data_IF_688013572048
#
_entry.id   IF_688013572048
#
_cell.length_a   1.000
_cell.length_b   1.000
_cell.length_c   1.000
_cell.angle_alpha   90.00
_cell.angle_beta   90.00
_cell.angle_gamma   90.00
#
_symmetry.space_group_name_H-M   'P 1'
#
loop_
_entity.id
_entity.type
_entity.pdbx_description
1 polymer ?
#
# COMPACT_ATOMS: atom_id res chain seq x y z
N UNK A 1 -14.54 16.82 -3.64
CA UNK A 1 -14.73 16.10 -4.38
C UNK A 1 -13.08 15.53 -5.04
N UNK A 2 -12.89 13.80 -4.71
CA UNK A 2 -11.78 13.35 -5.71
C UNK A 2 -12.02 13.31 -7.30
N UNK A 3 -10.73 13.64 -7.92
CA UNK A 3 -11.28 13.72 -9.63
C UNK A 3 -9.73 12.53 -10.36
N UNK A 4 -10.32 12.10 -11.23
CA UNK A 4 -8.67 11.21 -11.52
C UNK A 4 -8.58 9.69 -10.85
N UNK A 5 -9.36 9.88 -10.01
CA UNK A 5 -9.22 8.80 -9.18
C UNK A 5 -9.07 7.35 -9.58
N UNK A 6 -8.38 6.06 -9.42
CA UNK A 6 -8.06 4.78 -9.59
C UNK A 6 -7.92 3.67 -8.60
N UNK A 7 -8.18 2.72 -8.43
CA UNK A 7 -7.97 1.61 -7.37
C UNK A 7 -8.03 2.10 -5.72
N UNK A 8 -9.22 2.88 -5.31
CA UNK A 8 -9.40 3.40 -4.07
C UNK A 8 -9.57 1.88 -3.37
N UNK A 9 -8.67 2.99 -1.95
CA UNK A 9 -9.03 2.08 -0.92
C UNK A 9 -9.06 2.65 0.41
N UNK A 10 -10.75 2.56 0.96
CA UNK A 10 -10.83 3.29 2.04
C UNK A 10 -10.84 2.95 3.18
N UNK A 11 -10.62 3.79 4.41
CA UNK A 11 -10.72 2.82 5.99
C UNK A 11 -11.04 4.08 6.56
N UNK A 12 -11.32 3.69 7.91
CA UNK A 12 -11.69 4.67 9.17
C UNK A 12 -10.56 4.93 9.88
N UNK A 13 -10.07 6.22 10.63
CA UNK A 13 -9.01 6.15 10.76
C UNK A 13 -9.27 5.87 12.67
N UNK A 14 -8.35 5.77 13.68
CA UNK A 14 -8.92 5.43 15.05
C UNK A 14 -9.65 6.34 15.44
N UNK A 15 -9.57 7.63 15.26
CA UNK A 15 -10.63 8.69 15.78
C UNK A 15 -12.15 8.97 15.18
N UNK A 16 -12.03 8.12 14.32
CA UNK A 16 -13.03 7.86 13.65
C UNK A 16 -13.36 8.89 12.03
N UNK A 17 -12.39 9.34 11.52
CA UNK A 17 -12.10 10.05 10.17
C UNK A 17 -12.05 9.30 9.23
N UNK A 18 -12.39 9.48 8.01
CA UNK A 18 -12.16 8.91 6.76
C UNK A 18 -11.30 8.99 5.98
N UNK A 19 -10.72 8.15 5.77
CA UNK A 19 -8.97 8.14 5.17
C UNK A 19 -8.96 6.84 3.87
N UNK A 20 -8.58 7.71 2.81
CA UNK A 20 -8.70 7.55 1.26
C UNK A 20 -7.56 7.07 0.91
N UNK A 21 -6.50 5.86 0.56
CA UNK A 21 -5.77 5.33 -0.43
C UNK A 21 -5.64 5.48 -1.97
N UNK A 22 -5.46 6.00 -3.21
CA UNK A 22 -5.85 6.05 -4.86
C UNK A 22 -4.71 5.99 -4.95
N UNK A 23 -4.92 5.83 -6.26
CA UNK A 23 -3.90 5.99 -7.58
C UNK A 23 -4.61 7.41 -8.08
N UNK A 24 -3.89 8.28 -8.60
CA UNK A 24 -4.13 9.44 -9.70
C UNK A 24 -2.81 9.30 -10.70
N UNK A 25 -3.83 9.45 -11.96
CA UNK A 25 -2.93 9.58 -13.01
C UNK A 25 -2.34 11.09 -13.34
N UNK A 26 -1.03 11.19 -13.13
CA UNK A 26 -1.05 12.60 -13.33
C UNK A 26 -0.24 12.39 -14.83
N UNK A 27 -1.18 13.08 -15.55
CA UNK A 27 -0.70 13.34 -17.22
C UNK A 27 0.33 14.55 -17.65
N UNK A 28 1.72 13.61 -17.16
CA UNK A 28 2.99 14.52 -17.09
C UNK A 28 3.58 13.84 -17.92
N UNK A 29 4.24 14.06 -19.31
CA UNK A 29 5.25 13.98 -20.23
C UNK A 29 5.35 13.25 -20.79
N UNK A 30 4.68 12.42 -21.30
CA UNK A 30 4.48 10.66 -22.08
C UNK A 30 5.37 9.47 -21.72
N UNK A 31 5.32 9.94 -19.80
CA UNK A 31 5.94 8.45 -19.42
C UNK A 31 5.45 7.85 -19.05
N UNK A 32 4.52 7.00 -19.69
CA UNK A 32 3.86 5.53 -18.99
C UNK A 32 4.20 4.84 -17.78
N UNK A 33 5.39 5.07 -16.81
CA UNK A 33 5.56 4.73 -15.75
C UNK A 33 5.62 4.96 -14.18
N UNK A 34 5.23 6.44 -14.24
CA UNK A 34 5.58 6.76 -13.10
C UNK A 34 3.65 7.04 -12.39
N UNK A 35 3.55 5.95 -11.40
CA UNK A 35 2.19 5.50 -10.69
C UNK A 35 2.23 5.66 -9.57
N UNK A 36 1.63 7.51 -9.00
CA UNK A 36 1.75 8.02 -8.00
C UNK A 36 0.74 7.69 -7.25
N UNK A 37 0.94 6.79 -5.96
CA UNK A 37 -0.12 6.69 -4.56
C UNK A 37 -0.65 7.42 -3.91
N UNK A 38 -1.33 7.87 -3.85
CA UNK A 38 -1.87 9.15 -2.62
C UNK A 38 -2.53 8.68 -1.35
N UNK A 39 -2.52 9.38 0.11
CA UNK A 39 -3.06 9.31 0.94
C UNK A 39 -4.10 10.71 0.61
N UNK A 40 -5.35 10.70 1.00
CA UNK A 40 -6.43 11.60 1.29
C UNK A 40 -7.39 11.87 2.51
N UNK A 41 -6.57 12.55 3.96
CA UNK A 41 -8.28 12.54 4.29
C UNK A 41 -9.25 13.43 4.16
N UNK A 42 -10.74 13.13 4.56
CA UNK A 42 -11.91 13.95 4.48
C UNK A 42 -12.01 14.64 5.56
N UNK A 43 -12.16 15.49 5.98
CA UNK A 43 -12.08 16.76 6.73
C UNK A 43 -13.72 17.00 6.75
N UNK A 44 -14.65 16.66 7.42
CA UNK A 44 -16.26 16.18 7.87
C UNK A 44 -16.43 17.70 8.00
N UNK A 45 -16.06 18.73 8.82
CA UNK A 45 -15.85 19.82 9.22
C UNK A 45 -16.47 20.66 7.81
N UNK A 46 -15.40 20.72 7.08
CA UNK A 46 -15.26 21.84 5.64
C UNK A 46 -15.77 20.97 4.15
N UNK A 47 -15.70 19.69 4.46
CA UNK A 47 -15.89 18.79 3.48
C UNK A 47 -15.26 18.33 2.49
N UNK A 48 -14.26 19.24 2.85
CA UNK A 48 -13.08 18.48 1.85
C UNK A 48 -11.77 17.76 1.78
N UNK A 49 -11.06 17.37 1.13
CA UNK A 49 -10.27 16.52 1.25
C UNK A 49 -8.62 17.09 1.15
N UNK A 50 -7.88 16.35 2.14
CA UNK A 50 -6.65 16.96 2.33
C UNK A 50 -5.58 15.74 2.00
N UNK A 51 -4.68 15.73 0.73
CA UNK A 51 -3.81 15.10 -0.04
C UNK A 51 -2.54 14.79 0.48
N UNK A 52 -1.72 13.99 0.16
CA UNK A 52 -0.38 13.50 0.25
C UNK A 52 -0.01 12.60 -0.23
N UNK A 53 0.98 12.78 -1.56
CA UNK A 53 1.84 11.95 -1.96
C UNK A 53 2.45 10.97 -1.50
N UNK A 54 2.00 9.60 -1.85
CA UNK A 54 3.40 8.63 -1.30
C UNK A 54 4.95 8.76 -1.87
N UNK A 55 5.70 8.81 -1.14
CA UNK A 55 7.40 8.75 -1.82
C UNK A 55 7.41 7.82 -2.66
N UNK A 56 6.96 6.52 -3.20
CA UNK A 56 7.32 5.58 -3.45
C UNK A 56 6.28 4.99 -5.00
N UNK A 57 6.99 4.75 -6.24
CA UNK A 57 6.04 4.22 -7.28
C UNK A 57 5.37 2.42 -6.29
N UNK A 58 4.37 2.18 -6.50
CA UNK A 58 4.16 1.18 -5.78
C UNK A 58 3.99 0.39 -7.43
N UNK A 59 4.56 -1.24 -7.62
CA UNK A 59 4.46 -1.91 -8.44
C UNK A 59 3.03 -2.82 -8.56
N UNK A 60 2.58 -3.21 -7.86
CA UNK A 60 1.20 -3.18 -7.14
C UNK A 60 -0.33 -2.05 -6.53
N UNK A 61 -1.21 -2.35 -6.24
CA UNK A 61 -2.01 -1.39 -5.72
C UNK A 61 -1.89 -1.30 -4.41
N UNK A 62 -1.02 -0.35 -3.65
CA UNK A 62 -0.62 -0.46 -2.41
C UNK A 62 -2.18 -0.71 -1.38
N UNK A 63 -1.81 -1.14 -0.40
CA UNK A 63 -2.78 -1.50 1.31
C UNK A 63 -2.67 -0.30 2.09
N UNK A 64 -3.29 0.69 2.76
CA UNK A 64 -2.72 1.18 4.44
C UNK A 64 -2.98 0.98 5.25
N UNK A 65 -2.91 0.29 6.11
CA UNK A 65 -3.73 0.18 7.36
C UNK A 65 -2.78 1.18 8.57
N UNK A 66 -3.55 1.45 9.83
CA UNK A 66 -3.22 2.62 10.82
C UNK A 66 -3.20 1.51 11.98
N UNK A 67 -2.44 2.13 13.11
CA UNK A 67 -2.58 1.54 14.59
C UNK A 67 -3.53 2.54 15.39
N UNK A 68 -3.25 1.91 16.33
CA UNK A 68 -4.06 2.39 17.52
C UNK A 68 -3.47 4.00 18.15
N UNK A 69 -1.93 4.21 17.63
CA UNK A 69 -1.16 5.33 17.78
C UNK A 69 -0.97 6.35 16.84
N UNK A 70 -2.27 6.05 15.37
CA UNK A 70 -2.22 6.54 14.21
C UNK A 70 -0.96 6.60 13.10
N UNK A 71 -0.46 5.74 13.77
CA UNK A 71 0.97 5.32 12.73
C UNK A 71 0.30 4.85 11.65
N UNK A 72 0.98 4.87 10.10
CA UNK A 72 0.62 4.38 8.83
C UNK A 72 1.77 3.52 8.56
N UNK A 73 0.86 2.52 7.77
CA UNK A 73 1.77 0.96 7.51
C UNK A 73 1.46 0.59 6.19
N UNK A 74 2.33 0.85 4.89
CA UNK A 74 1.70 0.36 3.50
C UNK A 74 2.41 -0.56 3.37
N UNK A 75 1.65 -1.47 2.86
CA UNK A 75 1.63 -2.60 2.28
C UNK A 75 1.81 -2.73 0.62
N UNK A 76 3.09 -3.03 -0.09
CA UNK A 76 3.10 -3.39 -1.84
C UNK A 76 4.09 -3.89 -2.19
N UNK A 77 3.69 -4.16 -3.42
CA UNK A 77 5.05 -4.94 -4.19
C UNK A 77 6.14 -3.97 -4.89
N UNK A 78 7.25 -4.25 -4.23
CA UNK A 78 8.19 -3.53 -5.16
C UNK A 78 8.85 -3.85 -5.84
N UNK A 79 9.60 -3.26 -7.24
CA UNK A 79 10.41 -4.03 -8.52
C UNK A 79 11.78 -4.60 -7.82
N UNK A 80 12.00 -5.62 -8.11
CA UNK A 80 13.96 -6.25 -7.51
C UNK A 80 14.65 -5.03 -8.14
N UNK A 81 14.40 -4.25 -8.96
CA UNK A 81 15.24 -3.08 -9.72
C UNK A 81 14.83 -2.50 -10.53
N UNK A 82 15.59 -1.09 -10.71
CA UNK A 82 15.12 0.13 -10.58
C UNK A 82 14.94 0.10 -12.68
N UNK A 83 15.20 -1.00 -13.53
CA UNK A 83 15.18 -1.07 -14.41
C UNK A 83 13.99 -2.29 -15.37
N UNK A 84 13.23 -2.71 -14.34
CA UNK A 84 12.46 -3.75 -14.35
C UNK A 84 11.07 -2.49 -14.69
N UNK A 85 10.58 -1.86 -15.79
CA UNK A 85 9.41 -0.88 -16.10
C UNK A 85 8.50 -1.43 -15.32
N UNK A 86 8.40 -0.24 -13.98
CA UNK A 86 6.92 -0.55 -13.01
C UNK A 86 5.39 -0.97 -14.34
N UNK A 87 5.41 -2.28 -14.52
CA UNK A 87 4.24 -2.67 -14.99
C UNK A 87 3.12 -3.15 -13.57
N UNK A 88 2.35 -2.70 -13.63
CA UNK A 88 1.48 -2.63 -12.96
C UNK A 88 0.70 -4.30 -13.28
N UNK A 89 0.99 -5.34 -12.33
CA UNK A 89 1.19 -6.95 -12.40
C UNK A 89 2.46 -7.46 -12.74
N UNK A 90 3.88 -6.71 -12.53
CA UNK A 90 4.90 -7.51 -12.47
C UNK A 90 4.82 -8.58 -11.58
N UNK A 91 5.71 -9.97 -12.57
CA UNK A 91 5.10 -11.07 -11.47
C UNK A 91 6.70 -10.99 -11.04
N UNK A 92 7.26 -10.28 -10.96
CA UNK A 92 8.28 -10.54 -9.81
C UNK A 92 8.67 -8.86 -9.03
N UNK A 93 8.29 -9.59 -7.97
CA UNK A 93 8.28 -8.16 -7.27
C UNK A 93 8.50 -8.64 -5.57
N UNK A 94 8.72 -8.20 -4.62
CA UNK A 94 9.33 -7.78 -3.11
C UNK A 94 7.86 -7.82 -2.65
N UNK A 95 7.72 -8.57 -1.29
CA UNK A 95 6.56 -7.26 -0.46
C UNK A 95 7.10 -6.65 0.66
N UNK A 96 6.71 -5.49 0.28
CA UNK A 96 7.58 -4.29 0.81
C UNK A 96 6.58 -3.68 1.85
N UNK A 97 6.97 -3.37 3.30
CA UNK A 97 6.30 -2.96 4.25
C UNK A 97 6.98 -1.73 4.75
N UNK A 98 6.03 -0.53 5.08
CA UNK A 98 6.55 0.96 4.40
C UNK A 98 5.94 1.41 5.74
N UNK A 99 6.60 1.84 6.88
CA UNK A 99 5.95 3.29 8.24
C UNK A 99 5.81 4.50 8.24
N UNK A 100 4.83 5.09 8.16
CA UNK A 100 5.41 6.49 8.92
C UNK A 100 4.21 6.84 10.19
N UNK A 101 4.68 7.85 10.88
CA UNK A 101 4.18 8.16 12.49
C UNK A 101 3.70 9.44 11.86
N UNK A 102 2.17 9.16 12.91
CA UNK A 102 1.35 10.37 13.46
C UNK A 102 2.31 11.92 13.43
N UNK A 103 2.94 11.65 14.46
CA UNK A 103 4.18 12.53 14.68
C UNK A 103 4.58 13.79 13.85
N UNK A 104 5.06 12.97 12.68
CA UNK A 104 5.41 13.70 11.71
C UNK A 104 4.29 14.43 10.91
N UNK A 105 3.29 13.58 10.81
CA UNK A 105 1.99 14.23 9.85
C UNK A 105 1.80 12.83 8.90
N UNK A 106 2.70 11.78 8.99
CA UNK A 106 3.08 10.99 7.68
C UNK A 106 3.52 11.37 7.09
N UNK A 107 4.54 12.02 7.64
CA UNK A 107 6.02 12.34 6.07
C UNK A 107 6.68 11.73 6.19
N UNK A 108 7.36 11.09 7.17
CA UNK A 108 8.78 10.36 7.81
C UNK A 108 8.52 8.94 7.34
N UNK A 109 7.61 8.28 6.23
CA UNK A 109 8.02 7.07 5.40
C UNK A 109 9.02 6.57 5.48
N UNK A 110 9.42 5.13 5.98
CA UNK A 110 10.36 4.27 5.92
C UNK A 110 10.45 2.91 5.11
N UNK A 111 11.14 2.41 4.51
CA UNK A 111 11.13 0.78 4.44
C UNK A 111 11.03 -0.01 5.80
N UNK A 112 10.38 -0.57 6.27
CA UNK A 112 10.37 -1.67 7.85
C UNK A 112 10.55 -2.96 7.78
N UNK A 113 10.21 -3.24 6.37
CA UNK A 113 10.30 -4.85 6.21
C UNK A 113 10.47 -5.04 4.61
N UNK A 114 10.90 -5.71 4.44
CA UNK A 114 11.45 -6.53 3.09
C UNK A 114 11.42 -8.16 2.85
N UNK A 115 10.01 -8.93 2.52
CA UNK A 115 9.95 -9.81 2.08
C UNK A 115 10.42 -10.07 0.68
N UNK A 116 11.27 -11.12 0.55
CA UNK A 116 12.20 -11.35 -0.67
C UNK A 116 11.17 -12.78 -1.21
N UNK A 117 10.64 -12.00 -2.77
CA UNK A 117 10.29 -13.74 -3.44
C UNK A 117 10.04 -12.97 -4.67
N UNK A 118 9.17 -13.84 -5.55
CA UNK A 118 8.29 -13.40 -6.75
C UNK A 118 7.16 -13.63 -6.13
N UNK A 119 6.37 -12.99 -6.54
CA UNK A 119 5.16 -12.84 -6.31
C UNK A 119 3.83 -12.33 -7.36
N UNK A 120 2.87 -13.25 -7.37
CA UNK A 120 1.76 -12.44 -8.87
C UNK A 120 0.57 -11.56 -8.41
N UNK A 121 0.10 -11.61 -7.46
CA UNK A 121 -1.06 -10.84 -7.01
C UNK A 121 -0.84 -9.54 -6.42
N UNK A 122 -1.90 -8.61 -6.38
CA UNK A 122 -1.90 -7.71 -5.30
C UNK A 122 -1.52 -8.07 -4.25
N UNK A 123 -0.61 -7.39 -3.33
CA UNK A 123 -0.72 -7.50 -1.68
C UNK A 123 -2.02 -7.18 -0.94
N UNK A 124 -2.58 -7.98 -0.38
CA UNK A 124 -4.06 -8.43 0.44
C UNK A 124 -3.26 -8.22 1.74
N UNK A 125 -4.03 -7.51 2.83
CA UNK A 125 -3.80 -7.36 4.33
C UNK A 125 -5.29 -8.13 5.09
N UNK A 126 -5.01 -8.56 5.87
CA UNK A 126 -6.43 -8.83 7.10
C UNK A 126 -6.44 -7.67 8.00
N UNK A 127 -7.84 -6.88 7.62
CA UNK A 127 -7.96 -5.77 8.32
C UNK A 127 -8.50 -6.26 10.09
N UNK A 128 -9.02 -7.55 9.54
CA UNK A 128 -9.51 -8.15 11.34
C UNK A 128 -8.35 -8.05 12.55
N UNK A 129 -7.47 -9.49 11.73
CA UNK A 129 -6.37 -9.41 12.77
C UNK A 129 -5.28 -8.11 12.65
N UNK A 130 -5.19 -7.11 12.06
CA UNK A 130 -4.59 -6.04 12.44
C UNK A 130 -5.33 -5.54 13.75
N UNK A 131 -6.96 -4.90 13.30
CA UNK A 131 -7.30 -4.37 14.28
C UNK A 131 -7.45 -5.00 15.95
N UNK A 132 -8.13 -6.31 15.57
CA UNK A 132 -8.28 -7.20 16.77
C UNK A 132 -6.68 -7.38 17.79
N UNK A 133 -5.89 -8.17 16.94
CA UNK A 133 -4.43 -8.71 17.21
C UNK A 133 -3.46 -7.75 17.41
N UNK A 134 -3.11 -6.93 16.63
CA UNK A 134 -2.44 -5.84 15.81
C UNK A 134 -1.27 -6.21 15.07
N UNK A 135 -1.74 -7.56 14.96
CA UNK A 135 -0.73 -8.44 13.83
C UNK A 135 -1.13 -7.99 12.08
N UNK A 136 0.15 -7.18 11.42
CA UNK A 136 -0.25 -7.08 9.77
C UNK A 136 -0.16 -8.50 9.28
N UNK A 137 -0.99 -9.27 9.03
CA UNK A 137 -0.91 -10.43 8.27
C UNK A 137 -1.09 -10.38 6.94
N UNK A 138 -0.40 -10.54 5.67
CA UNK A 138 -0.41 -10.45 4.40
C UNK A 138 -0.61 -11.69 3.74
N UNK A 139 -1.36 -11.48 2.61
CA UNK A 139 -1.45 -12.58 1.82
C UNK A 139 -0.93 -12.33 0.11
N UNK A 140 -0.29 -13.55 0.21
CA UNK A 140 1.05 -13.54 -1.00
C UNK A 140 0.89 -14.59 -1.76
N UNK A 141 0.75 -14.61 -3.26
CA UNK A 141 0.66 -15.60 -4.13
C UNK A 141 2.39 -15.87 -5.07
N UNK A 142 2.86 -17.15 -4.77
CA UNK A 142 3.96 -17.05 -5.45
C UNK A 142 3.98 -17.43 -7.28
N UNK A 143 4.45 -17.07 -7.96
CA UNK A 143 4.71 -16.65 -8.97
C UNK A 143 4.79 -17.84 -9.75
N UNK A 144 3.25 -18.48 -10.78
CA UNK A 144 3.21 -19.55 -11.21
C UNK A 144 4.39 -19.66 -12.54
N UNK A 145 4.60 -20.89 -12.13
CA UNK A 145 6.14 -21.38 -13.67
C UNK A 145 5.16 -21.24 -14.68
N UNK A 146 3.75 -21.57 -14.99
CA UNK A 146 3.46 -21.86 -16.21
C UNK A 146 1.83 -20.72 -15.88
N UNK A 147 1.70 -20.14 -17.39
CA UNK A 147 0.61 -19.58 -17.73
C UNK A 147 -0.31 -20.03 -17.11
N UNK A 148 -1.79 -19.41 -16.27
CA UNK A 148 -2.84 -20.04 -15.44
C UNK A 148 -2.30 -20.82 -14.95
N UNK A 149 -1.24 -21.88 -14.67
CA UNK A 149 -0.79 -22.22 -13.49
C UNK A 149 -1.18 -22.03 -12.23
N UNK A 150 -2.05 -23.13 -11.11
CA UNK A 150 -2.03 -22.46 -10.06
C UNK A 150 -0.83 -22.45 -9.22
N UNK A 151 -0.43 -21.82 -8.14
CA UNK A 151 1.09 -21.27 -7.04
C UNK A 151 0.28 -21.25 -5.60
N UNK A 152 1.36 -21.76 -4.69
CA UNK A 152 1.15 -21.47 -3.68
C UNK A 152 0.77 -20.41 -3.30
N UNK A 153 -0.25 -20.30 -2.06
CA UNK A 153 -0.36 -18.98 -1.06
C UNK A 153 0.43 -19.02 -0.14
N UNK A 154 0.74 -17.67 0.50
CA UNK A 154 1.53 -17.59 1.65
C UNK A 154 1.32 -16.80 2.18
N UNK A 155 1.43 -16.88 3.65
CA UNK A 155 1.14 -15.64 4.87
C UNK A 155 2.32 -15.59 5.45
N UNK A 156 2.32 -14.01 5.15
CA UNK A 156 3.56 -13.16 5.91
C UNK A 156 2.82 -12.49 7.30
N UNK A 157 2.73 -13.02 8.52
CA UNK A 157 2.65 -12.04 10.06
C UNK A 157 3.97 -11.52 10.30
N UNK A 158 3.51 -10.06 10.43
CA UNK A 158 4.59 -8.93 10.84
C UNK A 158 3.97 -8.41 12.36
N UNK A 159 4.12 -8.40 13.07
CA UNK A 159 4.49 -7.76 14.37
C UNK A 159 4.68 -6.16 14.58
N UNK A 160 4.68 -5.51 13.13
CA UNK A 160 5.06 -4.15 13.39
C UNK A 160 3.98 -3.36 13.83
N UNK A 161 3.85 -2.17 14.82
CA UNK A 161 2.87 -1.81 15.29
C UNK A 161 2.18 -1.70 16.41
N UNK A 162 3.37 -2.93 17.15
CA UNK A 162 2.85 -2.90 18.65
C UNK A 162 3.82 -2.35 19.64
N UNK A 163 4.47 -1.14 19.70
CA UNK A 163 5.46 -0.55 20.35
C UNK A 163 4.12 0.58 20.70
#
# INVERSE_FOLDING_TARGET
SLKGVTYPWVWQTPEGGLQINYRQHQRQNNRWGRMNFWLADYDAETGTWKHRELPWVAGTVPRVFMDRNDNAYLIFGATKGPDIPMKMHSLDYNCTIAAASAKSNWTDWRVVHVEDGTFFSDVLGDPYRWKQEGVLSVILQDSPKEIAAPSALRILDSSVGTD
#
